data_IF_978190420790
#
_entry.id   IF_978190420790
#
_cell.length_a   1.000
_cell.length_b   1.000
_cell.length_c   1.000
_cell.angle_alpha   90.00
_cell.angle_beta   90.00
_cell.angle_gamma   90.00
#
_symmetry.space_group_name_H-M   'P 1'
#
loop_
_entity.id
_entity.type
_entity.pdbx_description
1 polymer ?
#
# COMPACT_ATOMS: atom_id res chain seq x y z
N UNK A 1 19.91 22.15 -1.51
CA UNK A 1 19.43 21.71 -0.64
C UNK A 1 19.63 20.55 -0.30
N UNK A 2 20.14 19.93 1.18
CA UNK A 2 20.59 19.07 1.29
C UNK A 2 20.03 17.69 0.43
N UNK A 3 20.48 16.88 -0.01
CA UNK A 3 19.81 15.57 -0.64
C UNK A 3 19.10 15.00 0.66
N UNK A 4 18.13 14.56 0.25
CA UNK A 4 17.06 13.94 1.21
C UNK A 4 17.98 12.56 1.22
N UNK A 5 18.29 12.23 2.95
CA UNK A 5 19.15 10.93 2.72
C UNK A 5 18.64 9.95 2.12
N UNK A 6 19.22 9.07 1.54
CA UNK A 6 19.44 7.62 0.71
C UNK A 6 17.72 7.29 0.55
N UNK A 7 16.65 7.60 -0.18
CA UNK A 7 15.53 7.45 -0.88
C UNK A 7 15.09 5.99 -1.49
N UNK A 8 15.81 5.60 -1.80
CA UNK A 8 16.47 4.38 -2.24
C UNK A 8 15.24 2.91 -1.45
N UNK A 9 15.12 2.83 -0.20
CA UNK A 9 14.64 2.58 0.73
C UNK A 9 13.16 2.38 1.10
N UNK A 10 12.80 3.82 0.90
CA UNK A 10 11.74 4.71 0.81
C UNK A 10 11.35 4.00 -0.47
N UNK A 11 11.65 4.69 -1.74
CA UNK A 11 11.21 3.94 -2.94
C UNK A 11 10.89 2.75 -3.07
N UNK A 12 12.10 1.23 -2.68
CA UNK A 12 11.50 0.28 -2.37
C UNK A 12 10.36 0.13 -1.94
N UNK A 13 9.91 0.89 -0.70
CA UNK A 13 8.75 0.20 -0.02
C UNK A 13 7.67 0.84 -0.29
N UNK A 14 7.57 2.47 -1.17
CA UNK A 14 6.46 2.70 -1.66
C UNK A 14 5.90 1.86 -3.17
N UNK A 15 6.66 1.12 -3.57
CA UNK A 15 6.90 0.25 -4.66
C UNK A 15 5.77 -1.08 -3.81
N UNK A 16 6.43 -1.49 -2.74
CA UNK A 16 5.97 -2.85 -2.80
C UNK A 16 4.49 -2.52 -2.12
N UNK A 17 4.12 -1.00 -1.18
CA UNK A 17 2.95 -0.50 -1.33
C UNK A 17 2.12 -0.67 -2.69
N UNK A 18 2.23 0.08 -3.10
CA UNK A 18 1.49 -0.06 -4.76
C UNK A 18 1.17 -0.88 -5.43
N UNK A 19 2.61 -2.55 -5.62
CA UNK A 19 1.92 -3.54 -5.74
C UNK A 19 0.62 -4.19 -4.90
N UNK A 20 1.07 -4.02 -3.72
CA UNK A 20 -0.26 -4.75 -2.79
C UNK A 20 -1.45 -4.14 -2.78
N UNK A 21 -1.64 -2.97 -3.21
CA UNK A 21 -3.11 -2.14 -3.53
C UNK A 21 -3.22 -3.13 -4.52
N UNK A 22 -2.78 -2.72 -5.99
CA UNK A 22 -3.09 -3.10 -7.23
C UNK A 22 -2.81 -4.43 -7.37
N UNK A 23 -2.48 -5.26 -6.70
CA UNK A 23 -2.71 -6.96 -6.52
C UNK A 23 -4.31 -7.46 -5.97
N UNK A 24 -4.68 -6.06 -4.89
CA UNK A 24 -5.55 -6.48 -4.17
C UNK A 24 -6.84 -5.51 -4.42
N UNK A 25 -6.74 -5.16 -5.81
CA UNK A 25 -7.76 -4.54 -6.33
C UNK A 25 -8.31 -5.68 -7.75
N UNK A 26 -7.22 -6.02 -8.11
CA UNK A 26 -7.24 -6.67 -9.51
C UNK A 26 -7.77 -8.30 -9.17
N UNK A 27 -7.25 -8.45 -7.86
CA UNK A 27 -7.88 -9.75 -7.68
C UNK A 27 -9.75 -9.81 -7.31
N UNK A 28 -10.10 -8.45 -6.85
CA UNK A 28 -11.48 -7.72 -6.34
C UNK A 28 -11.97 -7.85 -8.08
N UNK A 29 -11.32 -7.74 -8.91
CA UNK A 29 -11.98 -6.94 -10.29
C UNK A 29 -12.64 -8.37 -11.31
N UNK A 30 -12.78 -9.68 -11.47
CA UNK A 30 -13.51 -10.73 -11.61
C UNK A 30 -14.50 -10.79 -10.83
N UNK A 31 -14.96 -10.35 -9.51
CA UNK A 31 -16.16 -10.27 -8.46
C UNK A 31 -16.73 -9.03 -8.29
N UNK A 32 -16.85 -7.86 -8.96
CA UNK A 32 -17.36 -6.80 -8.86
C UNK A 32 -19.01 -7.04 -8.51
N UNK A 33 -19.60 -8.01 -8.95
CA UNK A 33 -21.07 -8.70 -8.07
C UNK A 33 -21.04 -9.36 -6.96
N UNK A 34 -20.19 -9.71 -6.01
CA UNK A 34 -19.97 -10.14 -4.77
C UNK A 34 -19.74 -8.62 -4.38
N UNK A 35 -20.56 -8.47 -3.79
CA UNK A 35 -20.18 -7.37 -2.41
C UNK A 35 -19.45 -7.59 -0.99
N UNK A 36 -19.35 -8.54 -0.60
CA UNK A 36 -18.61 -9.72 0.41
C UNK A 36 -17.15 -9.14 -0.60
N UNK A 37 -16.63 -9.61 -1.83
CA UNK A 37 -15.41 -9.46 -1.92
C UNK A 37 -14.87 -8.38 -2.04
N UNK A 38 -15.94 -7.51 -2.97
CA UNK A 38 -15.62 -6.04 -3.05
C UNK A 38 -15.13 -5.02 -1.87
N UNK A 39 -15.78 -5.62 -0.80
CA UNK A 39 -15.46 -4.78 0.83
C UNK A 39 -14.47 -5.51 1.03
N UNK A 40 -13.95 -6.80 0.85
CA UNK A 40 -13.00 -6.91 1.48
C UNK A 40 -11.86 -6.45 0.85
N UNK A 41 -11.77 -6.45 -0.33
CA UNK A 41 -10.67 -5.78 -1.27
C UNK A 41 -10.56 -4.21 -0.85
N UNK A 42 -11.56 -3.18 -0.64
CA UNK A 42 -11.40 -1.95 0.01
C UNK A 42 -11.40 -2.18 1.68
N UNK A 43 -11.27 -3.03 2.05
CA UNK A 43 -11.11 -3.36 3.82
C UNK A 43 -9.09 -3.42 3.84
N UNK A 44 -8.78 -4.03 3.00
CA UNK A 44 -7.41 -4.33 2.78
C UNK A 44 -6.51 -3.56 1.74
N UNK A 45 -7.02 -2.45 0.87
CA UNK A 45 -6.73 -1.26 0.44
C UNK A 45 -6.20 -0.11 1.90
N UNK A 46 -7.26 -0.25 2.62
CA UNK A 46 -7.89 1.06 3.85
C UNK A 46 -6.19 0.21 4.88
N UNK A 47 -6.10 -0.63 5.44
CA UNK A 47 -5.19 -1.75 5.81
C UNK A 47 -3.51 -1.16 5.22
N UNK A 48 -3.64 -1.45 4.30
CA UNK A 48 -2.46 -1.06 3.35
C UNK A 48 -1.75 0.38 3.69
N UNK A 49 -2.94 1.28 3.67
CA UNK A 49 -2.96 3.05 3.29
C UNK A 49 -2.50 3.44 5.15
N UNK A 50 -2.87 2.66 5.66
CA UNK A 50 -2.66 3.21 7.11
C UNK A 50 -1.58 2.86 7.82
N UNK A 51 -1.09 2.06 7.36
CA UNK A 51 0.89 1.51 7.04
C UNK A 51 1.43 2.64 7.23
N UNK A 52 1.24 3.84 5.56
CA UNK A 52 1.95 4.23 4.97
C UNK A 52 1.58 6.22 6.11
N UNK A 53 -0.15 6.05 6.32
CA UNK A 53 -0.71 7.17 7.02
C UNK A 53 0.01 7.21 8.53
N UNK A 54 0.08 6.50 9.13
CA UNK A 54 0.55 6.15 10.67
C UNK A 54 1.80 6.71 10.71
N UNK A 55 2.78 6.96 9.51
CA UNK A 55 4.48 7.56 10.12
C UNK A 55 4.81 6.77 10.24
N UNK A 56 4.91 5.41 10.28
CA UNK A 56 5.64 4.56 10.73
C UNK A 56 7.09 3.96 9.60
N UNK A 57 6.77 4.75 8.61
CA UNK A 57 8.30 5.47 7.95
C UNK A 57 9.29 5.60 8.90
N UNK A 58 9.25 6.02 9.89
CA UNK A 58 11.01 5.82 10.71
C UNK A 58 11.11 5.19 11.06
N UNK A 59 10.08 3.37 11.24
CA UNK A 59 11.08 2.52 11.29
C UNK A 59 11.75 2.15 9.50
N UNK A 60 11.60 2.32 8.94
CA UNK A 60 11.86 1.89 7.52
C UNK A 60 13.50 2.79 6.95
N UNK A 61 13.29 3.68 7.28
CA UNK A 61 14.59 4.75 6.98
C UNK A 61 16.05 4.40 7.60
N UNK A 62 15.85 3.06 8.58
CA UNK A 62 16.93 2.70 9.05
C UNK A 62 18.10 1.90 8.52
#
# INVERSE_FOLDING_TARGET
>A
MPQAPNTEGLDEHLKDVIQALHSAVNWAMPHLNDPKIVDKAIQDCKEILDVVMEGNISEWLK
#
